data_IF_872984546141
#
_entry.id   IF_872984546141
#
_cell.length_a   1.000
_cell.length_b   1.000
_cell.length_c   1.000
_cell.angle_alpha   90.00
_cell.angle_beta   90.00
_cell.angle_gamma   90.00
#
_symmetry.space_group_name_H-M   'P 1'
#
loop_
_entity.id
_entity.type
_entity.pdbx_description
1 polymer ?
#
# COMPACT_ATOMS: atom_id res chain seq x y z
N UNK A 1 -8.10 29.89 -8.53
CA UNK A 1 -7.67 28.40 -8.05
C UNK A 1 -7.25 28.18 -6.26
N UNK A 2 -7.74 28.00 -5.36
CA UNK A 2 -6.83 28.13 -4.30
C UNK A 2 -5.92 26.68 -4.24
N UNK A 3 -4.67 27.20 -4.46
CA UNK A 3 -3.47 25.96 -4.71
C UNK A 3 -3.86 25.15 -3.18
N UNK A 4 -4.24 23.98 -3.36
CA UNK A 4 -4.54 23.13 -2.50
C UNK A 4 -2.88 22.61 -2.41
N UNK A 5 -2.14 22.50 -1.39
CA UNK A 5 -1.08 21.34 -1.18
C UNK A 5 -1.23 20.06 -1.55
N UNK A 6 -1.00 19.25 -1.63
CA UNK A 6 -0.78 18.15 -2.16
C UNK A 6 0.33 17.54 -1.05
N UNK A 7 -0.34 16.26 -0.06
CA UNK A 7 0.61 15.70 0.99
C UNK A 7 0.41 14.10 0.47
N UNK A 8 1.82 13.49 0.51
CA UNK A 8 2.06 12.00 -0.23
C UNK A 8 1.90 11.28 1.44
N UNK A 9 1.50 10.68 1.89
CA UNK A 9 1.50 9.48 2.88
C UNK A 9 1.61 8.36 2.63
N UNK A 10 2.59 7.42 2.98
CA UNK A 10 2.99 6.14 2.51
C UNK A 10 2.73 5.32 4.16
N UNK A 11 2.02 4.87 4.02
CA UNK A 11 1.67 3.57 4.88
C UNK A 11 2.72 2.40 5.09
N UNK A 12 4.24 2.40 5.76
CA UNK A 12 5.08 1.83 5.89
C UNK A 12 5.05 0.60 7.02
N UNK A 13 4.10 -0.06 7.85
CA UNK A 13 3.89 -0.38 8.99
C UNK A 13 3.75 -2.26 8.53
N UNK A 14 3.49 -2.84 7.33
CA UNK A 14 3.66 -4.50 7.44
C UNK A 14 4.73 -5.24 7.63
N UNK A 15 4.79 -6.21 7.54
CA UNK A 15 5.94 -6.91 7.64
C UNK A 15 6.13 -7.86 5.91
N UNK A 16 5.12 -8.21 5.48
CA UNK A 16 5.45 -8.71 4.24
C UNK A 16 5.91 -10.13 4.25
N UNK A 17 5.24 -11.02 5.42
CA UNK A 17 6.08 -12.27 5.97
C UNK A 17 6.01 -13.84 4.81
N UNK A 18 5.00 -13.08 3.20
CA UNK A 18 5.20 -14.26 2.70
C UNK A 18 5.95 -14.12 2.01
N UNK A 19 7.31 -13.48 1.89
CA UNK A 19 8.31 -13.09 1.14
C UNK A 19 9.40 -13.72 2.09
N UNK A 20 9.16 -14.50 3.01
CA UNK A 20 10.56 -15.25 3.65
C UNK A 20 10.94 -16.01 2.14
N UNK A 21 12.13 -16.55 2.65
CA UNK A 21 13.18 -15.50 3.42
C UNK A 21 13.85 -13.71 3.18
N UNK A 22 13.47 -13.63 2.16
CA UNK A 22 13.71 -12.31 1.96
C UNK A 22 13.03 -11.14 2.85
N UNK A 23 11.83 -11.64 3.18
CA UNK A 23 11.01 -10.60 4.41
C UNK A 23 11.10 -11.22 5.52
N UNK A 24 12.10 -10.21 6.41
CA UNK A 24 11.50 -10.72 7.89
C UNK A 24 11.29 -9.34 8.92
N UNK A 25 11.03 -9.47 9.87
CA UNK A 25 10.87 -8.67 11.01
C UNK A 25 11.60 -7.75 11.19
N UNK A 26 12.80 -7.75 10.85
CA UNK A 26 13.98 -6.79 10.85
C UNK A 26 14.30 -6.16 9.65
N UNK A 27 13.88 -6.57 8.74
CA UNK A 27 13.67 -5.81 7.21
C UNK A 27 12.40 -6.54 6.52
N UNK A 28 11.32 -5.75 6.67
CA UNK A 28 10.24 -6.05 5.64
C UNK A 28 10.19 -5.96 4.49
N UNK A 29 9.51 -6.43 3.75
CA UNK A 29 9.40 -6.38 1.82
C UNK A 29 9.36 -4.79 1.27
N UNK A 30 8.70 -4.11 2.22
CA UNK A 30 8.89 -2.24 1.37
C UNK A 30 10.40 -1.63 1.74
N UNK A 31 10.84 -2.36 2.47
CA UNK A 31 12.07 -2.09 2.87
C UNK A 31 13.56 -2.65 1.65
N UNK A 32 13.01 -3.73 1.15
CA UNK A 32 13.50 -4.46 0.46
C UNK A 32 13.65 -4.41 -1.04
N UNK A 33 14.53 -4.31 -2.32
CA UNK A 33 14.38 -4.58 -3.92
C UNK A 33 13.83 -5.76 -4.00
N UNK A 34 12.81 -6.23 -4.11
CA UNK A 34 12.61 -7.71 -4.18
C UNK A 34 11.88 -7.79 -5.71
N UNK A 35 12.43 -6.32 -6.33
CA UNK A 35 12.57 -6.68 -7.93
C UNK A 35 14.10 -6.86 -8.66
N UNK A 36 14.97 -6.62 -7.85
CA UNK A 36 16.21 -6.93 -8.25
C UNK A 36 16.52 -5.35 -9.37
N UNK A 37 15.66 -4.41 -8.96
CA UNK A 37 15.99 -3.02 -9.89
C UNK A 37 17.04 -2.08 -9.31
N UNK A 38 17.34 -2.08 -8.02
CA UNK A 38 18.26 -1.20 -7.41
C UNK A 38 17.81 -0.51 -6.62
N UNK A 39 16.31 -0.35 -5.89
CA UNK A 39 15.68 0.63 -5.62
C UNK A 39 14.53 -0.89 -4.78
N UNK A 40 14.34 -0.11 -3.32
CA UNK A 40 13.29 -0.87 -2.69
C UNK A 40 11.94 -0.42 -3.04
N UNK A 41 10.93 -1.15 -2.61
CA UNK A 41 9.38 -0.74 -2.73
C UNK A 41 9.00 0.51 -2.23
N UNK A 42 9.66 1.27 -0.88
CA UNK A 42 9.36 2.26 -0.63
C UNK A 42 10.02 3.41 -1.48
N UNK A 43 11.19 2.96 -1.77
CA UNK A 43 11.91 4.25 -2.75
C UNK A 43 10.83 4.21 -4.57
N UNK A 44 10.41 3.58 -4.81
CA UNK A 44 9.78 3.15 -6.02
C UNK A 44 8.34 3.80 -6.16
N UNK A 45 8.16 3.56 -4.21
CA UNK A 45 6.14 4.26 -4.38
C UNK A 45 6.83 6.09 -4.26
N UNK A 46 7.85 6.33 -3.85
CA UNK A 46 7.92 8.07 -3.95
C UNK A 46 8.54 8.38 -5.20
N UNK A 47 9.17 7.12 -6.14
CA UNK A 47 9.27 7.10 -7.21
C UNK A 47 8.10 7.68 -8.26
N UNK A 48 7.23 6.89 -8.21
CA UNK A 48 5.93 6.83 -9.00
C UNK A 48 5.39 8.27 -9.07
N UNK A 49 5.14 8.90 -7.36
CA UNK A 49 4.75 10.44 -7.53
C UNK A 49 5.07 11.34 -8.19
N UNK A 50 6.54 11.32 -9.01
CA UNK A 50 7.15 12.40 -9.27
C UNK A 50 7.40 13.74 -8.78
N UNK A 51 6.85 14.58 -9.86
CA UNK A 51 6.83 16.17 -9.29
C UNK A 51 4.91 16.62 -8.94
N UNK A 52 4.33 15.21 -8.59
CA UNK A 52 2.82 15.88 -8.07
C UNK A 52 2.61 16.09 -6.42
N UNK A 53 4.09 15.86 -5.95
CA UNK A 53 4.13 15.98 -4.31
C UNK A 53 5.64 16.36 -4.13
N UNK A 54 5.66 17.43 -3.51
CA UNK A 54 7.34 17.89 -3.30
C UNK A 54 7.85 17.06 -2.02
N UNK A 55 9.10 16.81 -1.71
CA UNK A 55 9.48 16.13 -1.01
C UNK A 55 9.34 16.60 0.70
N UNK A 56 8.76 17.95 0.91
CA UNK A 56 8.48 18.26 2.04
C UNK A 56 7.05 18.09 2.85
N UNK A 57 6.19 17.73 1.70
CA UNK A 57 4.81 17.16 1.94
C UNK A 57 4.92 15.73 1.69
N UNK A 58 5.91 14.95 1.85
CA UNK A 58 5.78 13.02 1.92
C UNK A 58 5.96 12.90 3.27
N UNK A 59 5.26 12.23 3.78
CA UNK A 59 5.26 11.45 4.80
C UNK A 59 4.90 9.88 4.94
N UNK A 60 6.14 9.36 5.82
CA UNK A 60 5.90 8.01 6.32
C UNK A 60 5.63 8.04 7.70
N UNK A 61 4.47 6.88 7.58
CA UNK A 61 3.91 6.16 8.91
C UNK A 61 4.35 4.61 8.89
N UNK A 62 4.95 4.79 10.13
CA UNK A 62 5.39 3.04 9.86
C UNK A 62 6.07 2.96 11.79
N UNK A 63 6.76 1.95 11.97
CA UNK A 63 6.75 1.42 12.98
C UNK A 63 8.11 2.05 13.84
N UNK A 64 8.19 2.36 15.21
CA UNK A 64 9.53 3.54 15.73
C UNK A 64 10.93 1.89 15.39
N UNK A 65 10.96 1.28 15.36
CA UNK A 65 12.18 0.43 14.99
C UNK A 65 12.33 0.45 13.38
N UNK A 66 11.79 0.76 12.50
CA UNK A 66 12.04 1.20 10.80
C UNK A 66 12.14 2.71 10.88
N UNK A 67 12.52 3.71 11.64
CA UNK A 67 12.52 4.95 11.67
C UNK A 67 14.22 5.26 10.76
N UNK A 68 14.97 4.54 10.81
CA UNK A 68 16.28 4.81 10.56
C UNK A 68 16.38 4.43 9.35
N UNK A 69 15.42 2.89 8.87
CA UNK A 69 15.93 2.85 7.31
C UNK A 69 14.82 3.48 6.95
N UNK A 70 13.81 4.43 7.36
CA UNK A 70 13.33 4.90 6.33
C UNK A 70 14.31 6.07 6.02
N UNK A 71 14.67 6.41 7.33
CA UNK A 71 15.62 8.35 7.08
C UNK A 71 16.77 7.66 5.80
N UNK A 72 17.49 6.57 6.26
CA UNK A 72 18.23 5.89 4.85
C UNK A 72 18.00 5.97 3.58
N UNK A 73 16.44 5.46 3.50
CA UNK A 73 15.85 5.20 2.39
C UNK A 73 15.63 6.53 1.22
N UNK A 74 15.12 7.31 2.37
CA UNK A 74 14.39 8.83 2.00
C UNK A 74 15.28 10.01 2.37
N UNK A 75 16.50 10.21 2.35
CA UNK A 75 17.39 11.04 2.71
C UNK A 75 16.77 12.56 2.41
N UNK A 76 15.97 13.15 0.76
CA UNK A 76 15.67 14.20 1.14
C UNK A 76 14.21 14.51 1.88
N UNK A 77 13.65 13.47 2.11
CA UNK A 77 12.23 13.82 3.39
C UNK A 77 12.37 14.20 4.62
N UNK A 78 12.15 15.28 5.37
CA UNK A 78 12.14 15.58 6.19
C UNK A 78 12.10 14.98 7.49
N UNK A 79 13.10 14.83 8.67
CA UNK A 79 12.80 13.79 9.09
C UNK A 79 11.90 13.90 10.13
N UNK A 80 10.86 15.30 10.32
CA UNK A 80 9.85 15.27 11.24
C UNK A 80 8.86 14.91 10.38
N UNK A 81 8.46 14.17 9.43
CA UNK A 81 7.68 13.77 8.43
C UNK A 81 8.17 12.14 8.76
N UNK A 82 8.89 11.44 9.06
CA UNK A 82 8.78 10.41 10.00
C UNK A 82 7.92 9.80 11.21
N UNK A 83 6.45 9.38 11.12
CA UNK A 83 5.61 9.60 11.91
C UNK A 83 5.93 7.55 12.42
N UNK A 84 5.93 7.72 13.94
CA UNK A 84 6.15 6.68 14.95
C UNK A 84 5.32 5.97 15.00
N UNK A 85 4.62 4.73 15.01
CA UNK A 85 3.60 3.89 15.25
C UNK A 85 4.47 3.12 16.65
N UNK A 86 3.69 3.10 18.44
CA UNK A 86 4.41 2.30 19.20
C UNK A 86 3.94 0.80 19.12
N UNK A 87 2.90 0.60 18.49
CA UNK A 87 2.51 -0.83 18.23
C UNK A 87 1.48 -0.33 17.02
N UNK A 88 1.31 -1.91 16.41
CA UNK A 88 0.19 -1.97 14.99
C UNK A 88 -1.49 -2.30 15.70
N UNK A 89 -2.00 -0.76 15.14
CA UNK A 89 -3.43 -0.68 15.10
C UNK A 89 -4.19 -0.95 13.84
N UNK A 90 -3.84 -1.15 13.29
CA UNK A 90 -4.16 -1.58 11.45
C UNK A 90 -4.24 -0.16 10.91
N UNK A 91 -5.18 0.10 9.71
CA UNK A 91 -4.77 1.25 8.68
C UNK A 91 -5.46 2.51 9.18
N UNK A 92 -6.30 2.40 10.00
CA UNK A 92 -7.26 3.36 10.58
C UNK A 92 -6.36 4.39 11.93
N UNK A 93 -6.27 4.16 12.62
CA UNK A 93 -5.63 4.95 13.63
C UNK A 93 -3.85 5.14 13.11
N UNK A 94 -2.99 4.83 12.12
CA UNK A 94 -2.45 5.19 11.11
C UNK A 94 -2.69 6.76 10.11
N UNK A 95 -3.78 6.48 9.78
CA UNK A 95 -4.40 7.83 8.88
C UNK A 95 -4.59 8.48 9.46
N UNK A 96 -5.75 8.24 10.71
CA UNK A 96 -6.17 9.55 11.88
C UNK A 96 -4.95 10.27 12.06
N UNK A 97 -3.70 9.60 12.90
CA UNK A 97 -2.23 9.94 13.51
C UNK A 97 -1.83 11.15 12.44
N UNK A 98 -1.46 10.76 11.10
CA UNK A 98 -1.05 11.53 10.10
C UNK A 98 -1.82 12.74 9.76
N UNK A 99 -3.02 12.36 9.61
CA UNK A 99 -4.24 13.74 9.51
C UNK A 99 -4.37 14.57 9.69
N UNK A 100 -4.41 14.44 10.88
CA UNK A 100 -4.51 15.60 12.66
C UNK A 100 -3.29 16.08 12.40
N UNK A 101 -2.19 15.39 12.41
CA UNK A 101 -0.88 15.91 11.99
C UNK A 101 -0.39 16.91 10.63
N UNK A 102 -0.98 16.53 10.03
CA UNK A 102 -1.07 17.07 8.54
C UNK A 102 -1.62 18.57 8.94
N UNK A 103 -3.09 18.46 9.48
CA UNK A 103 -3.98 19.15 9.47
C UNK A 103 -3.54 20.21 10.74
N UNK A 104 -2.53 20.11 11.47
CA UNK A 104 -2.31 21.06 12.39
C UNK A 104 -1.13 22.14 11.34
N UNK A 105 -0.58 21.45 10.24
CA UNK A 105 0.82 22.75 10.09
C UNK A 105 0.08 22.83 8.39
N UNK A 106 -0.95 22.28 8.38
CA UNK A 106 -1.63 22.93 6.57
C UNK A 106 -2.99 22.59 6.73
N UNK A 107 -3.94 23.51 7.20
CA UNK A 107 -5.47 23.03 7.22
C UNK A 107 -6.21 22.78 6.09
N UNK A 108 -5.29 23.09 4.87
CA UNK A 108 -6.07 23.09 3.26
C UNK A 108 -5.37 21.89 2.55
N UNK A 109 -4.33 20.63 3.12
CA UNK A 109 -3.84 19.92 2.53
C UNK A 109 -4.93 19.10 1.96
N UNK A 110 -4.54 18.34 0.88
CA UNK A 110 -4.95 17.35 -0.30
C UNK A 110 -3.81 16.00 0.12
N UNK A 111 -4.91 14.65 0.53
CA UNK A 111 -3.96 14.27 0.81
C UNK A 111 -4.37 12.96 0.04
N UNK A 112 -3.05 12.47 0.01
CA UNK A 112 -3.15 10.89 -1.05
C UNK A 112 -2.24 10.03 0.23
N UNK A 113 -3.28 9.10 0.43
CA UNK A 113 -2.80 7.87 1.10
C UNK A 113 -2.47 6.13 -0.04
N UNK A 114 -1.59 5.79 0.84
CA UNK A 114 -0.74 4.74 -0.51
C UNK A 114 0.06 3.58 0.79
N UNK A 115 -0.13 2.09 0.06
CA UNK A 115 0.59 1.52 0.96
C UNK A 115 2.31 1.62 0.00
N UNK A 116 3.23 1.54 0.93
CA UNK A 116 4.73 1.52 0.71
C UNK A 116 4.84 0.02 0.00
N UNK A 117 4.66 -1.00 -0.41
CA UNK A 117 4.84 -2.06 -0.86
C UNK A 117 4.03 -3.02 -2.12
N UNK A 118 3.30 -1.89 -2.87
CA UNK A 118 2.59 -2.12 -4.15
C UNK A 118 3.58 -1.74 -5.13
N UNK A 119 3.47 -2.59 -6.27
CA UNK A 119 3.64 -2.09 -7.71
C UNK A 119 2.68 -1.10 -8.77
N UNK A 120 3.33 -0.47 -9.56
CA UNK A 120 2.93 0.04 -10.52
C UNK A 120 3.63 0.10 -11.92
N UNK A 121 3.77 -0.63 -13.21
CA UNK A 121 4.07 -0.05 -14.11
C UNK A 121 3.73 0.65 -14.96
N UNK A 122 3.18 1.19 -15.05
CA UNK A 122 2.36 2.53 -15.95
C UNK A 122 2.64 3.61 -15.32
N UNK A 123 3.41 4.09 -14.64
CA UNK A 123 4.11 5.58 -13.91
C UNK A 123 3.17 6.69 -14.71
N UNK A 124 3.26 6.63 -15.97
CA UNK A 124 2.48 7.59 -16.44
C UNK A 124 0.72 7.79 -16.64
N UNK A 125 0.56 6.79 -16.77
CA UNK A 125 -0.49 6.50 -16.48
C UNK A 125 -1.41 6.72 -15.10
N UNK A 126 -0.49 6.24 -14.13
CA UNK A 126 -0.95 6.40 -12.38
C UNK A 126 -0.74 7.80 -12.42
N UNK A 127 0.50 8.67 -12.78
CA UNK A 127 0.21 10.06 -12.26
C UNK A 127 -1.01 11.04 -13.29
N UNK A 128 -1.17 10.32 -14.51
CA UNK A 128 -2.51 11.16 -14.57
C UNK A 128 -3.62 11.15 -13.54
N UNK A 129 -4.02 9.35 -13.68
CA UNK A 129 -5.16 9.33 -12.83
C UNK A 129 -4.79 10.15 -11.48
N UNK A 130 -3.86 9.78 -10.30
CA UNK A 130 -3.74 10.44 -9.34
C UNK A 130 -3.80 12.22 -9.64
N UNK A 131 -3.25 12.70 -10.70
CA UNK A 131 -3.59 14.48 -10.88
C UNK A 131 -5.53 14.71 -10.58
N UNK A 132 -5.88 13.88 -11.69
CA UNK A 132 -7.80 13.99 -11.98
C UNK A 132 -7.99 14.03 -10.57
N UNK A 133 -7.85 12.65 -9.54
CA UNK A 133 -8.31 12.24 -8.56
C UNK A 133 -7.75 13.56 -7.21
N UNK A 134 -6.72 14.33 -7.33
CA UNK A 134 -6.70 14.98 -6.40
C UNK A 134 -7.26 16.73 -6.64
N UNK A 135 -7.40 17.03 -8.01
CA UNK A 135 -8.31 18.06 -8.49
C UNK A 135 -9.71 17.86 -8.31
N UNK A 136 -10.14 16.76 -8.35
CA UNK A 136 -11.88 16.02 -7.78
C UNK A 136 -11.54 16.34 -6.27
N UNK A 137 -11.03 15.84 -5.83
CA UNK A 137 -10.96 16.25 -3.98
C UNK A 137 -10.89 17.66 -3.33
N UNK A 138 -9.62 18.05 -4.56
CA UNK A 138 -9.00 19.70 -4.31
C UNK A 138 -10.73 20.41 -3.94
N UNK A 139 -11.55 20.29 -4.81
CA UNK A 139 -12.72 20.85 -5.08
C UNK A 139 -14.01 20.73 -4.47
N UNK A 140 -14.14 19.21 -3.71
CA UNK A 140 -15.00 18.85 -3.18
C UNK A 140 -14.84 18.24 -1.80
N UNK A 141 -15.92 17.68 -0.99
CA UNK A 141 -15.58 16.91 -0.44
C UNK A 141 -15.76 15.58 -0.27
N UNK A 142 -15.59 14.67 -1.13
CA UNK A 142 -14.97 13.33 -1.43
C UNK A 142 -14.20 12.62 -0.79
N UNK A 143 -14.32 11.40 -0.87
CA UNK A 143 -13.00 10.36 -0.13
C UNK A 143 -12.75 9.84 -1.91
N UNK A 144 -12.05 9.79 -2.48
CA UNK A 144 -11.69 9.09 -3.45
C UNK A 144 -10.53 7.80 -3.35
N UNK A 145 -11.16 6.18 -4.07
CA UNK A 145 -10.58 5.47 -4.18
C UNK A 145 -10.33 5.28 -5.31
N UNK A 146 -9.08 4.21 -5.74
CA UNK A 146 -8.79 3.75 -7.07
C UNK A 146 -8.54 2.22 -7.10
N UNK A 147 -10.01 2.10 -8.11
CA UNK A 147 -10.15 0.69 -8.65
C UNK A 147 -9.79 0.51 -9.71
N UNK A 148 -9.29 -1.14 -9.43
CA UNK A 148 -8.71 -1.98 -10.44
C UNK A 148 -10.19 -3.15 -11.21
N UNK A 149 -9.29 -3.29 -12.32
CA UNK A 149 -10.62 -3.87 -12.67
C UNK A 149 -10.18 -5.29 -12.63
N UNK A 150 -11.24 -6.44 -11.81
CA UNK A 150 -10.94 -7.61 -11.19
C UNK A 150 -10.61 -8.52 -13.05
N UNK A 151 -9.67 -9.58 -12.33
CA UNK A 151 -9.38 -10.49 -13.69
C UNK A 151 -9.33 -11.82 -12.58
N UNK A 152 -9.58 -12.02 -11.94
CA UNK A 152 -10.09 -13.29 -11.25
C UNK A 152 -10.35 -12.81 -9.47
N UNK A 153 -11.52 -14.32 -8.91
CA UNK A 153 -11.53 -14.31 -7.69
C UNK A 153 -11.40 -14.03 -6.85
N UNK A 154 -10.18 -13.22 -6.37
CA UNK A 154 -9.49 -12.55 -5.66
C UNK A 154 -10.12 -12.46 -4.15
N UNK A 155 -9.92 -13.40 -2.70
CA UNK A 155 -10.24 -13.14 -1.75
C UNK A 155 -9.71 -12.30 -1.04
N UNK A 156 -8.23 -11.53 -1.27
CA UNK A 156 -7.66 -11.03 0.12
C UNK A 156 -7.75 -9.47 -0.41
N UNK A 157 -8.55 -9.03 -1.49
CA UNK A 157 -8.92 -7.59 -2.03
C UNK A 157 -10.44 -7.56 -0.96
N UNK A 158 -10.45 -5.85 -0.87
CA UNK A 158 -11.85 -5.13 -0.93
C UNK A 158 -12.74 -5.44 -2.13
N UNK A 159 -13.49 -5.22 -2.40
CA UNK A 159 -14.08 -5.05 -3.83
C UNK A 159 -15.24 -3.59 -3.43
N UNK A 160 -15.21 -2.73 -4.76
CA UNK A 160 -16.17 -1.79 -4.70
C UNK A 160 -17.17 -2.04 -5.87
N UNK A 161 -18.40 -1.41 -5.33
CA UNK A 161 -19.35 -1.38 -6.40
C UNK A 161 -19.62 -0.24 -6.94
N UNK A 162 -19.31 0.42 -7.99
CA UNK A 162 -19.74 1.38 -8.89
C UNK A 162 -20.99 1.78 -9.38
N UNK A 163 -21.22 2.53 -9.17
CA UNK A 163 -23.46 3.29 -9.23
C UNK A 163 -22.91 3.99 -10.63
N UNK A 164 -22.68 3.10 -11.63
CA UNK A 164 -22.59 3.38 -13.49
C UNK A 164 -23.73 4.43 -14.16
N UNK A 165 -25.01 4.65 -13.42
CA UNK A 165 -25.72 5.85 -13.44
C UNK A 165 -25.47 7.16 -13.03
N UNK A 166 -24.36 7.27 -11.60
CA UNK A 166 -23.67 8.36 -11.60
C UNK A 166 -22.92 8.62 -11.95
N UNK A 167 -22.64 8.72 -13.30
CA UNK A 167 -21.05 10.03 -13.60
C UNK A 167 -21.02 10.91 -12.65
N UNK A 168 -20.06 11.51 -12.18
CA UNK A 168 -19.71 12.96 -11.92
C UNK A 168 -19.89 13.50 -12.70
N UNK A 169 -21.13 14.62 -12.80
CA UNK A 169 -20.65 16.22 -13.48
C UNK A 169 -19.35 17.07 -14.24
N UNK A 170 -18.86 16.86 -13.10
CA UNK A 170 -17.42 17.24 -13.29
C UNK A 170 -15.85 16.62 -13.88
N UNK A 171 -15.72 15.33 -13.35
CA UNK A 171 -15.33 14.27 -14.24
C UNK A 171 -15.99 12.93 -14.32
N UNK A 172 -16.20 12.49 -15.61
CA UNK A 172 -17.14 10.74 -16.30
C UNK A 172 -16.02 9.90 -15.67
N UNK A 173 -14.80 9.89 -15.21
CA UNK A 173 -13.80 9.25 -14.67
C UNK A 173 -13.95 8.50 -13.21
N UNK A 174 -14.72 9.72 -12.65
CA UNK A 174 -14.79 9.55 -10.99
C UNK A 174 -16.17 9.07 -10.78
N UNK A 175 -16.12 8.02 -10.36
CA UNK A 175 -17.56 7.23 -10.31
C UNK A 175 -18.28 6.76 -8.86
N UNK A 176 -19.58 7.46 -8.24
CA UNK A 176 -20.11 6.72 -7.12
C UNK A 176 -19.84 5.67 -6.63
N UNK A 177 -19.65 5.42 -5.63
CA UNK A 177 -19.52 3.74 -4.71
C UNK A 177 -20.80 3.47 -4.02
N UNK A 178 -21.71 2.34 -4.91
CA UNK A 178 -23.11 1.92 -4.40
C UNK A 178 -22.34 1.23 -3.06
N UNK A 179 -21.37 0.39 -3.21
CA UNK A 179 -21.05 -0.30 -1.77
C UNK A 179 -19.59 -0.83 -2.03
N UNK A 180 -19.22 -0.93 -0.67
CA UNK A 180 -17.52 -1.42 -0.23
C UNK A 180 -17.80 -2.77 0.05
N UNK A 181 -16.77 -3.82 0.12
CA UNK A 181 -17.23 -4.77 0.61
C UNK A 181 -15.76 -5.57 0.51
N UNK A 182 -15.00 -5.34 1.92
CA UNK A 182 -13.68 -5.96 2.54
C UNK A 182 -13.40 -7.12 2.45
N UNK A 183 -13.13 -8.15 1.66
CA UNK A 183 -12.11 -9.69 1.87
C UNK A 183 -13.99 -10.24 1.62
N UNK A 184 -14.57 -10.35 0.80
CA UNK A 184 -15.56 -11.69 0.39
C UNK A 184 -14.92 -13.08 0.31
N UNK A 185 -16.05 -13.85 0.74
CA UNK A 185 -15.74 -15.71 0.63
C UNK A 185 -15.84 -15.77 -0.79
N UNK A 186 -14.86 -16.80 -1.35
CA UNK A 186 -14.89 -17.08 -2.85
C UNK A 186 -16.23 -17.34 -4.11
N UNK A 187 -17.37 -17.62 -2.88
CA UNK A 187 -18.34 -17.57 -3.74
C UNK A 187 -18.84 -15.84 -4.25
N UNK A 188 -19.34 -15.24 -3.42
CA UNK A 188 -18.96 -14.08 -3.79
C UNK A 188 -17.88 -13.01 -4.32
N UNK A 189 -16.99 -13.43 -4.50
CA UNK A 189 -15.47 -12.83 -5.36
C UNK A 189 -16.03 -13.29 -6.52
N UNK A 190 -16.62 -14.55 -6.99
CA UNK A 190 -16.81 -15.12 -7.95
C UNK A 190 -18.44 -14.52 -8.48
N UNK A 191 -19.18 -13.97 -8.06
CA UNK A 191 -20.64 -13.20 -8.13
C UNK A 191 -20.18 -11.83 -8.96
N UNK A 192 -19.38 -11.03 -8.07
CA UNK A 192 -18.54 -10.15 -8.69
C UNK A 192 -17.94 -9.68 -9.34
N UNK A 193 -16.79 -10.73 -10.17
CA UNK A 193 -16.25 -10.80 -11.49
C UNK A 193 -17.45 -10.84 -12.21
N UNK A 194 -18.28 -11.08 -12.40
CA UNK A 194 -19.56 -11.73 -13.61
C UNK A 194 -19.96 -10.33 -13.79
N UNK A 195 -19.91 -9.21 -13.25
CA UNK A 195 -20.43 -7.91 -13.06
C UNK A 195 -19.02 -6.70 -13.95
N UNK A 196 -19.66 -5.72 -14.48
CA UNK A 196 -18.99 -5.30 -14.96
C UNK A 196 -18.83 -3.72 -14.39
N UNK A 197 -19.48 -3.89 -13.02
CA UNK A 197 -19.18 -2.77 -12.35
C UNK A 197 -18.56 -2.29 -11.07
N UNK A 198 -17.76 -3.82 -10.74
CA UNK A 198 -16.74 -3.82 -9.68
C UNK A 198 -15.50 -4.06 -10.00
N UNK A 199 -14.48 -3.55 -8.82
CA UNK A 199 -13.52 -3.19 -8.90
C UNK A 199 -12.81 -3.49 -7.66
N UNK A 200 -11.11 -3.76 -7.26
CA UNK A 200 -10.57 -4.31 -6.72
C UNK A 200 -10.11 -2.66 -5.93
N UNK A 201 -10.31 -2.87 -5.04
CA UNK A 201 -9.39 -1.85 -3.68
C UNK A 201 -8.21 -2.02 -3.86
N UNK A 202 -7.65 -0.82 -4.64
CA UNK A 202 -5.95 -0.74 -4.74
C UNK A 202 -5.65 0.02 -3.15
N UNK A 203 -6.45 0.21 -2.21
CA UNK A 203 -5.96 0.72 -0.87
C UNK A 203 -5.40 2.42 -1.02
N UNK A 204 -5.79 2.70 -2.41
CA UNK A 204 -4.87 4.43 -2.38
C UNK A 204 -6.21 4.97 -2.23
N UNK A 205 -5.84 6.19 -1.56
CA UNK A 205 -7.14 6.99 -0.83
C UNK A 205 -6.82 8.53 -1.45
N UNK A 206 -7.72 9.37 -1.72
CA UNK A 206 -7.33 10.54 -1.80
C UNK A 206 -8.75 11.26 -1.36
N UNK A 207 -8.20 12.35 -0.25
CA UNK A 207 -9.27 13.55 0.62
C UNK A 207 -8.34 14.42 0.73
N UNK A 208 -8.98 15.91 1.05
CA UNK A 208 -8.91 16.81 1.58
C UNK A 208 -9.09 16.68 2.84
N UNK A 209 -8.01 17.07 4.06
CA UNK A 209 -8.00 16.96 4.98
C UNK A 209 -9.06 17.32 6.17
N UNK A 210 -9.79 18.15 5.71
CA UNK A 210 -11.03 18.06 6.44
C UNK A 210 -12.41 17.01 6.18
N UNK A 211 -12.50 16.64 5.01
CA UNK A 211 -13.05 15.47 4.67
C UNK A 211 -12.88 14.01 5.72
N UNK A 212 -11.24 14.08 5.35
CA UNK A 212 -11.18 12.53 6.52
C UNK A 212 -11.13 12.74 8.20
N UNK A 213 -10.79 13.96 8.35
CA UNK A 213 -11.22 14.27 9.57
C UNK A 213 -12.41 14.18 10.40
N UNK A 214 -13.42 15.39 9.35
CA UNK A 214 -14.98 14.58 9.86
C UNK A 214 -15.01 13.57 9.59
N UNK A 215 -15.09 12.59 9.09
CA UNK A 215 -15.56 11.16 8.30
C UNK A 215 -14.83 10.59 9.79
N UNK A 216 -14.10 10.43 10.09
CA UNK A 216 -13.38 10.19 11.55
C UNK A 216 -13.94 10.37 13.11
N UNK A 217 -14.58 11.84 12.93
CA UNK A 217 -15.19 12.43 13.76
C UNK A 217 -16.81 11.64 13.89
N UNK A 218 -17.68 11.21 12.64
CA UNK A 218 -18.64 10.65 12.87
C UNK A 218 -18.48 9.37 12.97
N UNK A 219 -17.30 8.44 11.89
CA UNK A 219 -17.74 7.04 12.24
C UNK A 219 -16.53 6.31 13.17
N UNK A 220 -15.98 6.99 13.97
CA UNK A 220 -14.59 6.69 14.96
C UNK A 220 -14.72 7.79 16.03
N UNK A 221 -15.52 8.36 16.84
CA UNK A 221 -15.60 9.67 17.39
C UNK A 221 -14.54 9.05 19.33
N UNK A 222 -14.17 8.45 18.93
CA UNK A 222 -12.86 8.08 20.32
C UNK A 222 -12.06 8.18 19.93
N UNK A 223 -11.55 7.71 18.50
CA UNK A 223 -9.99 7.79 17.66
C UNK A 223 -9.88 9.21 17.24
N UNK A 224 -11.15 9.92 16.91
CA UNK A 224 -10.95 11.34 16.76
C UNK A 224 -10.38 12.15 17.95
N UNK A 225 -11.33 12.15 19.20
CA UNK A 225 -10.69 12.50 20.36
C UNK A 225 -9.77 12.97 21.13
N UNK A 226 -8.87 11.13 20.37
CA UNK A 226 -7.67 11.28 20.90
C UNK A 226 -6.71 12.10 20.35
N UNK A 227 -6.63 11.80 18.85
CA UNK A 227 -5.99 12.73 17.78
C UNK A 227 -6.07 13.95 17.82
N UNK A 228 -7.77 14.47 18.32
CA UNK A 228 -7.41 15.70 18.74
C UNK A 228 -6.76 16.74 20.37
N UNK A 229 -7.06 15.72 21.24
CA UNK A 229 -6.40 16.42 22.63
C UNK A 229 -4.61 16.76 22.02
N UNK A 230 -3.95 15.97 20.92
CA UNK A 230 -2.52 16.48 20.66
C UNK A 230 -2.91 17.73 19.67
N UNK A 231 -3.46 18.33 19.18
CA UNK A 231 -3.36 19.41 18.65
C UNK A 231 -2.28 20.37 18.74
N UNK A 232 -2.41 20.99 20.27
CA UNK A 232 -0.94 21.71 20.97
C UNK A 232 -0.18 20.91 21.19
N UNK A 233 0.18 19.99 20.73
CA UNK A 233 1.95 19.18 20.45
C UNK A 233 2.26 18.36 19.54
N UNK A 234 1.79 18.52 18.67
CA UNK A 234 2.27 18.21 17.07
C UNK A 234 3.15 18.89 16.84
N UNK A 235 4.25 18.19 16.26
CA UNK A 235 5.64 19.34 15.86
C UNK A 235 6.09 19.95 17.06
N UNK A 236 5.71 19.25 18.32
CA UNK A 236 7.11 19.62 19.37
C UNK A 236 7.83 18.35 19.76
N UNK A 237 8.44 18.22 20.73
CA UNK A 237 9.43 17.19 21.32
C UNK A 237 8.80 16.31 22.27
N UNK A 238 7.78 16.62 22.55
CA UNK A 238 7.26 15.74 23.43
C UNK A 238 5.75 15.10 22.20
N UNK A 239 5.57 15.13 21.24
CA UNK A 239 4.55 14.63 20.41
C UNK A 239 4.72 12.97 20.35
N UNK A 240 6.08 12.06 20.06
CA UNK A 240 6.47 10.93 20.34
C UNK A 240 5.75 10.37 21.60
N UNK A 241 5.97 11.02 22.92
CA UNK A 241 5.83 10.74 23.75
C UNK A 241 3.87 10.31 24.13
N UNK A 242 3.50 11.63 23.81
CA UNK A 242 1.93 11.33 23.98
C UNK A 242 1.41 10.36 23.07
N UNK A 243 1.80 10.18 21.47
CA UNK A 243 1.80 9.54 20.90
C UNK A 243 2.24 7.51 21.28
N UNK A 244 2.95 7.44 22.07
CA UNK A 244 3.27 5.97 22.73
C UNK A 244 2.22 5.91 23.83
N UNK A 245 1.84 7.02 24.50
CA UNK A 245 0.70 6.62 25.29
C UNK A 245 -0.88 6.67 24.69
N UNK A 246 -0.82 7.27 23.97
CA UNK A 246 -2.60 7.42 23.47
C UNK A 246 -2.55 6.73 22.57
N UNK A 247 -1.61 6.30 21.53
CA UNK A 247 -1.82 5.62 20.13
C UNK A 247 -2.29 4.16 20.59
N UNK A 248 -1.55 3.27 21.57
CA UNK A 248 -2.13 1.81 21.73
C UNK A 248 -3.72 2.18 22.57
N UNK A 249 -4.84 3.60 22.98
CA UNK A 249 -6.04 3.26 23.28
C UNK A 249 -6.98 3.24 21.81
N UNK A 250 -6.15 3.36 20.58
CA UNK A 250 -6.97 3.40 19.56
C UNK A 250 -7.55 1.82 19.35
N UNK A 251 -9.08 1.61 18.74
CA UNK A 251 -9.46 0.26 18.01
C UNK A 251 -8.41 -0.37 17.33
N UNK A 252 -8.32 -1.33 17.20
CA UNK A 252 -7.26 -1.95 16.13
C UNK A 252 -8.68 -2.25 14.65
N UNK A 253 -8.54 -1.30 14.03
CA UNK A 253 -9.86 -1.47 12.63
C UNK A 253 -8.66 -0.94 11.51
N UNK A 254 -9.23 -1.73 10.52
CA UNK A 254 -8.39 -1.05 9.11
C UNK A 254 -9.69 0.51 8.70
N UNK A 255 -9.08 1.31 7.72
CA UNK A 255 -10.02 2.51 7.04
C UNK A 255 -11.14 1.84 6.88
N UNK A 256 -11.15 0.69 5.84
CA UNK A 256 -12.04 0.33 4.76
C UNK A 256 -13.53 -0.39 6.06
N UNK A 257 -12.86 -1.01 6.94
CA UNK A 257 -13.91 -0.92 7.92
C UNK A 257 -14.55 0.31 8.85
N UNK A 258 -13.36 1.52 8.85
CA UNK A 258 -14.04 2.05 9.88
C UNK A 258 -14.58 3.50 9.47
N UNK A 259 -14.31 3.54 8.34
CA UNK A 259 -14.50 4.51 7.26
C UNK A 259 -15.21 3.79 5.77
N UNK A 260 -14.46 3.30 5.38
CA UNK A 260 -15.16 3.30 3.39
C UNK A 260 -15.97 2.27 3.28
N UNK A 261 -16.13 1.40 4.38
CA UNK A 261 -17.93 0.83 4.70
C UNK A 261 -19.51 1.54 5.08
N UNK A 262 -18.86 2.93 5.63
CA UNK A 262 -19.77 3.92 6.20
C UNK A 262 -20.09 4.69 5.82
N UNK A 263 -19.18 5.53 4.85
CA UNK A 263 -19.01 6.34 4.42
C UNK A 263 -20.09 6.99 3.48
N UNK A 264 -21.03 7.72 2.81
CA UNK A 264 -21.97 7.84 2.18
C UNK A 264 -21.42 8.77 0.92
N UNK A 265 -20.07 10.16 0.53
CA UNK A 265 -19.30 10.43 -0.28
C UNK A 265 -18.30 9.55 -0.55
N UNK A 266 -18.00 8.58 -1.22
CA UNK A 266 -17.29 7.89 -1.58
C UNK A 266 -17.12 7.51 -3.21
N UNK A 267 -16.48 7.78 -3.70
CA UNK A 267 -16.23 7.25 -5.25
C UNK A 267 -14.80 6.78 -5.37
N UNK A 268 -14.79 6.22 -6.57
CA UNK A 268 -13.78 5.68 -7.47
C UNK A 268 -13.57 5.89 -8.45
N UNK A 269 -12.06 5.70 -8.60
CA UNK A 269 -11.96 5.97 -10.34
C UNK A 269 -11.17 4.90 -10.95
N UNK A 270 -12.06 4.11 -11.84
CA UNK A 270 -11.65 2.71 -12.52
C UNK A 270 -10.36 3.49 -13.16
N UNK A 271 -9.13 2.43 -13.01
CA UNK A 271 -8.02 2.32 -13.70
C UNK A 271 -7.15 1.10 -13.85
N UNK A 272 -6.57 1.83 -14.65
CA UNK A 272 -5.35 0.48 -15.44
C UNK A 272 -3.90 1.09 -16.06
N UNK A 273 -3.44 0.65 -14.36
CA UNK A 273 -1.65 1.34 -14.80
C UNK A 273 -0.77 0.04 -14.49
N UNK A 274 -1.23 -0.98 -14.47
CA UNK A 274 -0.46 -2.52 -13.76
C UNK A 274 -0.32 -2.61 -12.18
N UNK A 275 -0.96 -2.52 -11.76
CA UNK A 275 -1.00 -2.25 -10.28
C UNK A 275 -1.45 -3.60 -9.81
N UNK A 276 -0.28 -4.09 -8.88
CA UNK A 276 -0.78 -5.74 -7.87
C UNK A 276 0.15 -5.45 -6.31
N UNK A 277 -0.41 -5.61 -5.79
CA UNK A 277 -0.34 -5.52 -4.31
C UNK A 277 0.85 -6.45 -3.78
N UNK A 278 1.16 -6.75 -4.76
CA UNK A 278 3.09 -7.73 -4.30
C UNK A 278 2.52 -9.02 -3.26
N UNK A 279 2.06 -9.64 -3.49
CA UNK A 279 1.21 -10.13 -2.22
C UNK A 279 2.01 -11.46 -1.30
N UNK A 280 2.48 -12.03 -2.46
CA UNK A 280 3.16 -13.52 -2.30
C UNK A 280 4.47 -13.64 -3.67
N UNK A 281 4.98 -14.59 -3.89
CA UNK A 281 5.93 -14.87 -4.79
C UNK A 281 5.21 -15.28 -6.07
N UNK A 282 3.95 -15.51 -5.90
CA UNK A 282 3.57 -16.01 -7.15
C UNK A 282 3.03 -14.52 -8.16
N UNK A 283 2.61 -13.79 -7.56
CA UNK A 283 2.66 -12.28 -7.92
C UNK A 283 3.83 -11.75 -8.36
N UNK A 284 4.76 -11.60 -7.38
CA UNK A 284 6.10 -11.51 -8.17
C UNK A 284 6.40 -12.35 -9.25
N UNK A 285 5.63 -13.41 -9.43
CA UNK A 285 6.19 -14.33 -10.74
C UNK A 285 5.65 -13.46 -11.82
N UNK A 286 4.01 -13.54 -11.68
CA UNK A 286 3.43 -13.08 -12.64
C UNK A 286 3.75 -11.50 -13.02
N UNK A 287 4.22 -10.69 -11.94
CA UNK A 287 4.58 -9.25 -12.76
C UNK A 287 5.75 -8.87 -13.27
N UNK A 288 6.71 -10.11 -13.39
CA UNK A 288 8.47 -9.92 -13.19
C UNK A 288 8.67 -10.35 -14.70
N UNK A 289 9.31 -9.89 -15.46
CA UNK A 289 9.57 -10.44 -16.98
C UNK A 289 10.11 -11.84 -16.60
N UNK A 290 10.04 -12.58 -17.64
CA UNK A 290 10.28 -13.96 -17.73
C UNK A 290 11.10 -14.60 -19.30
N UNK A 291 11.87 -15.75 -18.99
CA UNK A 291 12.60 -15.83 -20.08
C UNK A 291 11.35 -16.89 -20.42
N UNK A 292 12.22 -18.12 -21.82
CA UNK A 292 11.33 -18.06 -22.78
C UNK A 292 10.72 -19.76 -22.38
N UNK A 293 10.93 -19.90 -20.81
CA UNK A 293 10.69 -21.28 -20.42
C UNK A 293 10.07 -20.77 -18.89
N UNK A 294 9.38 -19.51 -18.95
CA UNK A 294 8.33 -18.88 -18.00
C UNK A 294 9.18 -18.86 -16.72
N UNK A 295 10.22 -18.81 -17.00
CA UNK A 295 11.10 -18.67 -15.63
C UNK A 295 11.76 -17.08 -15.18
N UNK A 296 11.44 -16.93 -13.46
CA UNK A 296 11.82 -15.71 -13.47
C UNK A 296 12.93 -15.21 -12.39
N UNK A 297 14.18 -14.32 -12.76
CA UNK A 297 15.78 -14.55 -12.05
C UNK A 297 15.90 -13.10 -11.56
N UNK A 298 16.37 -13.10 -10.97
CA UNK A 298 16.22 -12.12 -9.62
C UNK A 298 17.54 -12.32 -8.67
N UNK A 299 18.92 -11.73 -9.31
CA UNK A 299 20.32 -12.37 -9.08
C UNK A 299 21.31 -11.95 -10.16
N UNK A 300 22.55 -12.61 -9.87
CA UNK A 300 23.44 -11.85 -10.80
C UNK A 300 24.03 -12.94 -11.76
N UNK A 301 24.38 -14.38 -11.54
CA UNK A 301 24.50 -15.64 -12.00
C UNK A 301 23.94 -16.74 -11.67
N UNK A 302 22.30 -16.21 -12.46
CA UNK A 302 22.03 -17.90 -11.95
C UNK A 302 21.21 -18.44 -13.60
N UNK A 303 21.58 -19.74 -13.62
CA UNK A 303 21.43 -20.33 -15.00
C UNK A 303 20.61 -21.74 -14.41
N UNK A 304 19.75 -21.73 -15.49
CA UNK A 304 18.47 -22.33 -15.22
C UNK A 304 18.10 -23.87 -16.20
N UNK A 305 18.48 -24.48 -15.80
CA UNK A 305 18.59 -25.82 -16.79
C UNK A 305 17.74 -26.89 -16.99
N UNK A 306 16.78 -26.94 -17.95
CA UNK A 306 15.91 -28.08 -17.68
C UNK A 306 14.67 -27.63 -17.16
N UNK A 307 14.26 -26.04 -16.24
CA UNK A 307 13.48 -25.62 -15.91
C UNK A 307 12.52 -24.54 -16.41
N UNK A 308 11.20 -24.74 -15.53
CA UNK A 308 10.18 -24.24 -16.10
C UNK A 308 9.25 -23.82 -15.25
N UNK A 309 8.78 -22.59 -15.63
CA UNK A 309 7.83 -21.59 -14.53
C UNK A 309 8.37 -21.42 -13.32
N UNK A 310 9.55 -21.29 -12.91
CA UNK A 310 10.19 -21.04 -11.69
C UNK A 310 10.66 -19.75 -11.29
N UNK A 311 10.66 -19.11 -9.59
CA UNK A 311 10.41 -17.97 -9.80
C UNK A 311 12.45 -18.04 -8.52
N UNK A 312 13.36 -17.54 -8.95
CA UNK A 312 14.56 -17.65 -8.85
C UNK A 312 14.81 -16.49 -7.67
N UNK A 313 15.50 -15.94 -6.70
CA UNK A 313 15.73 -15.14 -6.40
C UNK A 313 16.72 -15.13 -5.49
N UNK A 314 18.03 -14.47 -5.48
CA UNK A 314 19.20 -14.31 -4.91
C UNK A 314 19.88 -13.12 -4.58
N UNK A 315 20.36 -12.29 -3.17
CA UNK A 315 20.82 -11.25 -3.02
C UNK A 315 22.11 -11.54 -3.24
N UNK A 316 22.82 -12.24 -3.19
CA UNK A 316 24.53 -12.41 -2.81
C UNK A 316 25.26 -12.59 -4.63
N UNK A 317 26.24 -12.50 -4.71
CA UNK A 317 27.24 -12.52 -5.89
C UNK A 317 27.89 -13.55 -5.41
N UNK A 318 27.13 -14.45 -6.19
CA UNK A 318 27.05 -16.13 -6.14
C UNK A 318 26.40 -16.80 -7.26
N UNK A 319 27.13 -17.63 -8.09
CA UNK A 319 26.83 -18.69 -9.29
C UNK A 319 25.72 -19.65 -8.45
N UNK A 320 24.25 -19.60 -9.36
CA UNK A 320 23.48 -20.46 -8.60
C UNK A 320 22.96 -20.87 -10.18
N UNK A 321 23.05 -22.76 -9.92
CA UNK A 321 22.68 -23.30 -11.10
C UNK A 321 21.83 -24.43 -10.72
N UNK A 322 20.36 -24.46 -11.37
CA UNK A 322 19.51 -25.08 -11.10
C UNK A 322 19.22 -25.91 -12.32
N UNK A 323 18.99 -27.15 -11.71
CA UNK A 323 18.58 -28.04 -13.12
C UNK A 323 17.34 -28.79 -12.95
N UNK A 324 16.25 -29.03 -13.55
CA UNK A 324 15.29 -29.86 -14.12
C UNK A 324 13.78 -29.28 -12.55
N UNK A 325 13.68 -28.76 -12.54
CA UNK A 325 12.45 -27.77 -11.38
C UNK A 325 11.88 -27.02 -13.12
N UNK A 326 10.45 -27.46 -11.84
CA UNK A 326 8.91 -27.08 -12.65
C UNK A 326 8.04 -26.63 -11.28
N UNK A 327 7.55 -24.88 -11.44
CA UNK A 327 6.86 -24.42 -10.53
C UNK A 327 7.54 -24.27 -9.15
N UNK A 328 8.63 -24.11 -8.68
CA UNK A 328 9.08 -23.61 -7.30
C UNK A 328 10.24 -22.05 -7.17
N UNK A 329 9.64 -21.88 -6.00
CA UNK A 329 10.34 -20.80 -5.51
C UNK A 329 11.48 -21.35 -4.97
N UNK A 330 13.06 -20.41 -5.78
CA UNK A 330 14.14 -20.65 -4.91
C UNK A 330 14.71 -19.48 -4.39
N UNK A 331 14.78 -18.92 -2.93
CA UNK A 331 14.78 -17.41 -2.66
C UNK A 331 16.07 -18.25 -1.34
N UNK A 332 17.01 -16.69 -1.48
CA UNK A 332 17.95 -16.85 -0.98
C UNK A 332 17.91 -15.23 0.05
N UNK A 333 18.36 -15.51 1.54
CA UNK A 333 18.69 -14.32 2.05
C UNK A 333 19.40 -14.73 3.38
N UNK A 334 20.73 -14.11 3.50
CA UNK A 334 21.84 -14.47 4.33
C UNK A 334 22.00 -15.72 4.63
N UNK A 335 21.91 -16.66 5.50
CA UNK A 335 22.61 -18.64 5.79
C UNK A 335 20.70 -18.96 5.26
N UNK A 336 19.95 -18.24 5.11
CA UNK A 336 18.91 -19.22 4.70
C UNK A 336 18.40 -19.42 3.08
N UNK A 337 17.93 -20.51 2.82
CA UNK A 337 17.69 -21.02 1.38
C UNK A 337 16.27 -22.02 1.49
N UNK A 338 15.32 -20.92 0.77
CA UNK A 338 14.02 -21.36 0.79
C UNK A 338 13.88 -22.40 -0.85
N UNK A 339 13.57 -23.13 -0.64
CA UNK A 339 12.93 -24.31 -2.37
C UNK A 339 11.52 -25.00 -1.59
N UNK A 340 11.15 -24.24 -2.40
CA UNK A 340 9.46 -24.91 -2.39
C UNK A 340 8.70 -24.79 -3.74
N UNK A 341 7.59 -25.59 -3.59
CA UNK A 341 6.59 -24.94 -5.02
C UNK A 341 5.95 -23.91 -4.63
N UNK A 342 5.87 -23.41 -5.87
CA UNK A 342 4.99 -21.70 -5.92
C UNK A 342 3.79 -21.91 -5.69
N UNK A 343 2.69 -23.28 -5.76
CA UNK A 343 1.68 -23.49 -5.66
C UNK A 343 1.50 -23.75 -3.55
N UNK A 344 2.57 -24.19 -2.97
CA UNK A 344 2.51 -23.76 -1.65
C UNK A 344 2.74 -22.58 -1.05
N UNK A 345 2.89 -21.43 -1.73
CA UNK A 345 3.43 -20.05 -0.96
C UNK A 345 2.80 -19.53 -0.05
N UNK A 346 1.41 -19.85 0.21
CA UNK A 346 0.55 -19.87 1.06
C UNK A 346 1.19 -20.52 2.64
N UNK A 347 1.57 -21.42 2.46
CA UNK A 347 2.49 -22.38 3.60
C UNK A 347 3.60 -21.59 4.06
N UNK A 348 4.13 -20.91 3.42
CA UNK A 348 5.42 -20.91 3.91
C UNK A 348 5.83 -19.98 4.82
N UNK A 349 4.80 -19.42 5.66
CA UNK A 349 4.83 -19.19 7.15
C UNK A 349 5.22 -20.34 8.15
N UNK A 350 4.13 -20.80 7.55
CA UNK A 350 4.45 -22.61 8.39
C UNK A 350 6.02 -23.16 8.53
N UNK A 351 6.66 -23.10 7.21
CA UNK A 351 7.81 -23.59 7.03
C UNK A 351 9.09 -22.07 7.38
N UNK A 352 8.88 -21.62 7.92
CA UNK A 352 9.83 -20.19 8.19
C UNK A 352 9.64 -20.91 10.21
N UNK A 353 9.09 -21.55 10.89
CA UNK A 353 9.26 -21.56 11.66
C UNK A 353 8.72 -20.31 12.91
N UNK A 354 8.52 -19.54 12.73
CA UNK A 354 7.94 -18.22 13.11
C UNK A 354 6.50 -18.70 13.36
N UNK A 355 6.05 -18.94 14.58
CA UNK A 355 4.50 -18.80 14.30
C UNK A 355 3.72 -17.31 15.39
#
# INVERSE_FOLDING_TARGET
MARTNNHLVIMAGGVGSRFWPMSTTENPKQFIDVLGVGKTLLQLTVERFGNLVKPENIWVVTNQKYQDIVRKQLPDMPAGNILCEPCRRNTAPCIAYVSWRIKSKDPKANIIVTPSDHIVTDKTEFQRVIKECMQFTGETDAIVTLGMKPNRPETGYGYIQADLSTSSLRNKEIIRVDSFREKPNLETAQAYIKKNNYFWNAGIFIWNVNTIVNAFRIYQPSMAKIFESMLPIYGTDKEQEEINRLFPECENISVDYAIMEKAEEIFVCPSDFGWSDLGTWGSLHEQSKKDLYGNVSIGQDINLVESHNCIVHTVQEKKVVIQGLDGYIVAENDDTLLICKLSEEQRIKQFSGNN
#
